data_IF_559797312506
#
_entry.id   IF_559797312506
#
_cell.length_a   1.000
_cell.length_b   1.000
_cell.length_c   1.000
_cell.angle_alpha   90.00
_cell.angle_beta   90.00
_cell.angle_gamma   90.00
#
_symmetry.space_group_name_H-M   'P 1'
#
loop_
_entity.id
_entity.type
_entity.pdbx_description
1 polymer ?
#
# COMPACT_ATOMS: atom_id res chain seq x y z
N UNK A 1 -81.04 -13.92 25.20
CA UNK A 1 -81.10 -13.00 25.95
C UNK A 1 -80.36 -12.07 27.07
N UNK A 2 -79.61 -11.51 26.55
CA UNK A 2 -78.70 -10.86 27.87
C UNK A 2 -77.28 -10.27 27.16
N UNK A 3 -77.41 -9.41 26.29
CA UNK A 3 -76.19 -7.54 26.09
C UNK A 3 -75.28 -7.74 27.50
N UNK A 4 -74.06 -8.01 27.11
CA UNK A 4 -72.88 -7.24 27.82
C UNK A 4 -72.12 -6.74 27.17
N UNK A 5 -72.10 -4.79 27.16
CA UNK A 5 -71.30 -4.21 26.72
C UNK A 5 -69.84 -4.37 27.54
N UNK A 6 -68.83 -4.33 26.97
CA UNK A 6 -67.75 -4.56 26.85
C UNK A 6 -66.90 -2.87 26.73
N UNK A 7 -67.04 -1.87 28.04
CA UNK A 7 -66.15 -0.60 27.69
C UNK A 7 -64.79 -0.81 27.49
N UNK A 8 -64.84 -0.28 26.56
CA UNK A 8 -63.12 0.46 25.83
C UNK A 8 -62.40 1.12 26.71
N UNK A 9 -60.78 0.62 27.50
CA UNK A 9 -60.16 1.15 28.37
C UNK A 9 -59.23 1.55 27.11
N UNK A 10 -58.82 2.89 27.03
CA UNK A 10 -57.76 3.20 26.11
C UNK A 10 -56.58 3.34 26.63
N UNK A 11 -55.68 2.63 26.74
CA UNK A 11 -54.45 2.75 27.38
C UNK A 11 -53.03 3.54 26.44
N UNK A 12 -53.41 4.81 26.96
CA UNK A 12 -52.38 5.69 26.10
C UNK A 12 -51.16 5.09 26.62
N UNK A 13 -50.42 4.49 25.31
CA UNK A 13 -49.00 4.37 25.85
C UNK A 13 -48.16 5.32 25.86
N UNK A 14 -47.52 6.59 26.23
CA UNK A 14 -47.17 7.34 26.53
C UNK A 14 -45.62 6.57 26.05
N UNK A 15 -44.91 6.24 24.75
CA UNK A 15 -43.82 6.30 23.98
C UNK A 15 -43.19 7.87 24.31
N UNK A 16 -42.52 7.63 25.54
CA UNK A 16 -41.05 8.22 26.26
C UNK A 16 -39.89 8.01 24.81
N UNK A 17 -39.95 8.45 23.80
CA UNK A 17 -38.59 8.55 22.45
C UNK A 17 -37.75 9.31 23.89
N UNK A 18 -36.87 8.26 24.39
CA UNK A 18 -35.34 8.76 24.68
C UNK A 18 -34.77 8.85 23.28
N UNK A 19 -34.80 9.90 23.00
CA UNK A 19 -33.85 10.65 21.87
C UNK A 19 -32.48 10.11 22.22
N UNK A 20 -31.86 9.54 21.67
CA UNK A 20 -30.84 8.96 21.96
C UNK A 20 -30.10 10.00 21.24
N UNK A 21 -29.99 11.30 21.68
CA UNK A 21 -28.51 12.29 20.89
C UNK A 21 -27.46 11.60 20.63
N UNK A 22 -27.07 10.34 19.05
CA UNK A 22 -26.46 10.59 18.51
C UNK A 22 -25.29 11.76 18.90
N UNK A 23 -24.40 11.79 19.81
CA UNK A 23 -22.92 12.38 19.25
C UNK A 23 -22.68 12.77 18.25
N UNK A 24 -23.18 14.02 17.59
CA UNK A 24 -22.83 14.29 16.19
C UNK A 24 -21.32 14.82 16.29
N UNK A 25 -20.34 13.74 16.15
CA UNK A 25 -19.05 13.21 15.77
C UNK A 25 -18.96 14.21 14.80
N UNK A 26 -18.70 15.22 14.89
CA UNK A 26 -18.52 15.98 13.82
C UNK A 26 -16.87 15.48 13.42
N UNK A 27 -16.89 14.46 12.44
CA UNK A 27 -15.58 14.44 11.91
C UNK A 27 -15.30 16.10 11.79
N UNK A 28 -14.25 16.38 12.81
CA UNK A 28 -13.18 17.35 12.47
C UNK A 28 -12.50 17.34 11.19
N UNK A 29 -13.25 18.55 9.87
CA UNK A 29 -12.83 18.11 8.77
C UNK A 29 -11.11 18.23 8.52
N UNK A 30 -10.41 17.08 8.75
CA UNK A 30 -8.89 16.98 8.97
C UNK A 30 -8.46 18.35 7.61
N UNK A 31 -9.62 18.06 6.74
CA UNK A 31 -9.27 18.87 5.20
C UNK A 31 -8.64 20.36 5.99
N UNK A 32 -9.39 20.63 6.78
CA UNK A 32 -9.52 21.97 6.87
C UNK A 32 -8.02 22.46 8.07
N UNK A 33 -7.59 21.67 8.71
CA UNK A 33 -6.89 21.63 9.12
C UNK A 33 -5.07 21.62 8.69
N UNK A 34 -5.31 21.19 7.44
CA UNK A 34 -4.13 20.57 6.68
C UNK A 34 -3.65 21.50 5.39
N UNK A 35 -2.53 22.17 5.46
CA UNK A 35 -2.64 23.14 4.52
C UNK A 35 -1.53 22.49 3.11
N UNK A 36 -1.89 22.24 2.06
CA UNK A 36 -0.80 21.77 1.20
C UNK A 36 -0.56 22.92 0.49
N UNK A 37 1.25 22.95 0.25
CA UNK A 37 1.81 24.00 -0.32
C UNK A 37 2.90 23.41 -1.92
N UNK A 38 2.55 23.93 -2.67
CA UNK A 38 4.00 23.33 -3.68
C UNK A 38 4.77 24.02 -3.63
N UNK A 39 5.82 23.91 -3.76
CA UNK A 39 6.91 24.91 -3.93
C UNK A 39 7.16 24.98 -5.45
N UNK A 40 6.72 24.23 -6.33
CA UNK A 40 6.90 24.28 -7.68
C UNK A 40 5.98 23.65 -8.68
N UNK A 41 6.02 24.47 -9.68
CA UNK A 41 5.04 24.36 -10.92
C UNK A 41 4.84 23.04 -10.92
N UNK A 42 3.52 22.62 -11.99
CA UNK A 42 3.51 21.19 -12.63
C UNK A 42 4.19 20.26 -13.28
N UNK A 43 5.60 21.13 -13.72
CA UNK A 43 7.05 20.54 -14.03
C UNK A 43 7.75 20.35 -13.10
N UNK A 44 7.52 20.78 -12.34
CA UNK A 44 8.43 20.80 -10.82
C UNK A 44 9.51 21.53 -10.69
N UNK A 45 9.50 22.98 -11.41
CA UNK A 45 10.13 23.44 -11.79
C UNK A 45 10.14 24.64 -10.29
N UNK A 46 11.58 24.69 -9.43
CA UNK A 46 11.48 25.89 -8.90
C UNK A 46 12.62 27.65 -9.60
N UNK A 47 11.45 28.67 -9.33
CA UNK A 47 12.65 29.34 -9.63
C UNK A 47 13.54 29.28 -11.44
N UNK A 48 12.69 28.14 -11.74
CA UNK A 48 13.62 27.99 -13.24
C UNK A 48 14.12 27.18 -13.14
N UNK A 49 14.86 26.66 -11.96
CA UNK A 49 15.49 25.13 -11.96
C UNK A 49 14.64 23.82 -11.56
N UNK A 50 15.10 23.07 -12.34
CA UNK A 50 14.54 21.70 -12.00
C UNK A 50 14.74 21.17 -11.13
N UNK A 51 14.12 20.42 -10.03
CA UNK A 51 13.83 19.66 -8.90
C UNK A 51 14.69 18.61 -9.07
N UNK A 52 15.96 18.14 -8.37
CA UNK A 52 16.40 17.16 -8.36
C UNK A 52 15.55 15.90 -7.98
N UNK A 53 16.00 14.20 -8.33
CA UNK A 53 15.40 13.11 -8.18
C UNK A 53 15.03 13.28 -5.94
N UNK A 54 14.76 12.92 -5.31
CA UNK A 54 14.82 12.39 -4.12
C UNK A 54 15.92 11.54 -3.67
N UNK A 55 15.89 11.20 -3.00
CA UNK A 55 17.34 10.32 -2.14
C UNK A 55 16.07 9.39 -1.10
N UNK A 56 16.81 8.12 -0.61
CA UNK A 56 16.65 7.59 0.53
C UNK A 56 16.38 6.51 0.23
N UNK A 57 15.75 5.37 1.60
CA UNK A 57 15.37 4.33 0.87
C UNK A 57 13.86 4.39 1.20
N UNK A 58 13.20 3.18 0.43
CA UNK A 58 11.62 2.92 0.70
C UNK A 58 11.39 2.63 1.81
N UNK A 59 10.15 3.36 2.24
CA UNK A 59 9.55 2.60 3.31
C UNK A 59 10.62 3.16 4.70
N UNK A 60 11.21 4.78 4.62
CA UNK A 60 12.05 5.21 5.73
C UNK A 60 11.39 6.53 5.56
N UNK A 61 10.72 7.19 6.74
CA UNK A 61 10.17 8.58 7.39
C UNK A 61 10.92 8.76 8.16
N UNK A 62 11.48 9.64 8.31
CA UNK A 62 12.83 10.55 8.56
C UNK A 62 12.29 11.97 9.73
N UNK A 63 11.85 11.79 10.89
CA UNK A 63 11.70 12.79 12.31
C UNK A 63 12.45 13.73 12.42
N UNK A 64 12.57 14.94 11.81
CA UNK A 64 13.27 16.22 12.29
C UNK A 64 12.59 17.03 13.64
N UNK A 65 13.01 16.73 14.85
CA UNK A 65 13.03 17.35 16.30
C UNK A 65 13.84 17.62 17.07
N UNK A 66 13.47 18.67 18.11
CA UNK A 66 14.87 18.68 19.15
C UNK A 66 14.41 17.40 19.73
N UNK A 67 16.00 17.37 20.29
CA UNK A 67 15.54 15.77 21.01
C UNK A 67 14.34 16.15 22.82
N UNK A 68 14.17 17.94 22.88
CA UNK A 68 13.38 17.82 24.14
C UNK A 68 11.78 17.62 23.38
N UNK A 69 11.80 17.61 22.11
CA UNK A 69 10.68 16.96 21.64
C UNK A 69 10.34 15.78 21.24
N UNK A 70 11.19 15.11 20.59
CA UNK A 70 11.40 13.86 20.08
C UNK A 70 11.24 12.92 21.48
N UNK A 71 10.10 12.95 22.60
CA UNK A 71 10.28 11.97 23.66
C UNK A 71 9.99 10.85 23.80
N UNK A 72 10.01 9.87 24.45
CA UNK A 72 9.74 8.40 24.31
C UNK A 72 8.22 8.53 24.32
N UNK A 73 7.20 9.54 24.36
CA UNK A 73 5.87 9.27 24.25
C UNK A 73 5.60 9.81 23.17
N UNK A 74 6.28 10.50 21.97
CA UNK A 74 6.17 10.89 20.82
C UNK A 74 6.78 9.83 19.98
N UNK A 75 7.51 9.02 20.37
CA UNK A 75 8.50 8.00 19.43
C UNK A 75 7.07 6.95 19.73
N UNK A 76 7.08 6.13 20.95
CA UNK A 76 6.01 5.37 21.38
C UNK A 76 4.61 5.52 20.15
N UNK A 77 4.68 7.14 20.39
CA UNK A 77 2.79 7.68 19.63
C UNK A 77 3.44 6.78 17.61
N UNK A 78 4.67 7.39 17.04
CA UNK A 78 4.80 7.40 15.84
C UNK A 78 4.98 6.22 15.52
N UNK A 79 5.75 5.20 16.29
CA UNK A 79 5.94 3.66 15.97
C UNK A 79 4.95 3.06 16.41
N UNK A 80 3.65 3.65 16.94
CA UNK A 80 2.42 2.74 16.86
C UNK A 80 1.44 2.95 15.64
N UNK A 81 1.96 4.07 14.64
CA UNK A 81 0.90 4.93 13.87
C UNK A 81 2.07 4.33 12.56
N UNK A 82 3.26 4.53 12.58
CA UNK A 82 3.72 4.58 11.14
C UNK A 82 4.68 2.94 11.13
N UNK A 83 5.05 2.36 12.22
CA UNK A 83 5.89 0.95 12.11
C UNK A 83 5.23 -0.18 12.46
N UNK A 84 3.50 0.23 12.28
CA UNK A 84 2.93 -0.80 11.88
C UNK A 84 3.44 -2.27 11.17
N UNK A 85 3.16 -3.24 11.66
CA UNK A 85 3.75 -4.79 10.67
C UNK A 85 2.75 -4.09 9.14
N UNK A 86 3.43 -4.73 8.20
CA UNK A 86 2.33 -4.97 6.95
C UNK A 86 1.82 -6.63 6.94
N UNK A 87 0.57 -6.34 7.62
CA UNK A 87 -0.06 -7.85 7.75
C UNK A 87 -0.86 -8.13 6.25
N UNK A 88 -0.98 -9.32 5.77
CA UNK A 88 -0.45 -10.69 6.51
C UNK A 88 0.89 -11.32 6.60
N UNK A 89 2.19 -10.51 5.48
CA UNK A 89 3.15 -11.05 5.56
C UNK A 89 4.03 -11.37 6.85
N UNK A 90 4.57 -12.35 6.67
CA UNK A 90 5.79 -13.01 7.35
C UNK A 90 6.71 -13.27 6.75
N UNK A 91 7.83 -12.82 6.79
CA UNK A 91 8.39 -12.03 8.37
C UNK A 91 8.11 -10.64 8.81
N UNK A 92 7.68 -10.00 9.82
CA UNK A 92 6.89 -9.16 9.95
C UNK A 92 7.93 -7.90 9.51
N UNK A 93 7.43 -6.98 8.95
CA UNK A 93 8.47 -5.99 8.29
C UNK A 93 7.52 -4.67 8.72
N UNK A 94 8.23 -3.20 9.34
CA UNK A 94 7.68 -2.32 9.37
C UNK A 94 6.19 -1.56 8.21
N UNK A 95 5.61 -0.64 8.47
CA UNK A 95 5.29 0.05 7.18
C UNK A 95 5.72 1.09 6.78
N UNK A 96 6.94 1.54 7.70
CA UNK A 96 7.62 3.04 7.71
C UNK A 96 8.69 2.50 8.72
N UNK A 97 10.09 2.77 8.59
CA UNK A 97 10.89 2.84 9.65
C UNK A 97 11.17 4.10 9.94
N UNK A 98 10.89 4.46 11.39
CA UNK A 98 11.35 5.98 11.78
C UNK A 98 12.41 5.82 11.99
N UNK A 99 13.27 7.28 11.59
CA UNK A 99 14.60 7.39 11.83
C UNK A 99 14.66 8.81 12.43
N UNK A 100 15.16 9.38 13.61
CA UNK A 100 14.96 10.61 14.22
C UNK A 100 16.79 11.33 14.09
N UNK A 101 16.62 12.14 13.60
CA UNK A 101 17.39 13.57 13.41
C UNK A 101 16.95 15.35 14.00
N UNK A 102 18.03 15.37 14.37
CA UNK A 102 17.79 17.14 15.24
C UNK A 102 17.84 17.72 13.93
N UNK A 103 17.75 18.90 14.20
CA UNK A 103 17.81 20.52 13.23
C UNK A 103 18.95 20.61 12.98
N UNK A 104 20.19 21.00 13.79
CA UNK A 104 21.07 20.68 13.45
C UNK A 104 22.03 19.93 12.38
N UNK A 105 21.00 18.64 12.47
CA UNK A 105 21.78 17.39 11.46
C UNK A 105 21.23 17.79 10.29
N UNK A 106 19.97 17.90 10.18
CA UNK A 106 19.14 18.39 9.04
C UNK A 106 19.89 19.84 8.04
N UNK A 107 20.58 18.76 6.79
CA UNK A 107 20.79 20.17 5.87
C UNK A 107 21.23 19.82 4.39
N UNK A 108 21.87 20.26 4.17
CA UNK A 108 21.58 20.51 2.22
C UNK A 108 22.47 18.73 2.02
N UNK A 109 22.63 18.48 2.83
CA UNK A 109 22.48 16.84 2.27
C UNK A 109 21.42 15.74 2.18
N UNK A 110 20.73 15.81 3.61
CA UNK A 110 19.42 15.35 3.58
C UNK A 110 18.28 15.81 3.24
N UNK A 111 17.93 16.79 3.08
CA UNK A 111 16.96 17.76 2.72
C UNK A 111 16.11 17.34 1.51
N UNK A 112 16.85 16.36 1.01
CA UNK A 112 16.06 15.59 -0.42
C UNK A 112 15.61 14.52 0.00
N UNK A 113 15.54 14.19 1.60
CA UNK A 113 14.97 13.05 1.63
C UNK A 113 13.74 12.92 1.15
N UNK A 114 13.24 11.60 1.02
CA UNK A 114 11.96 11.56 0.46
C UNK A 114 10.89 11.66 1.32
N UNK A 115 10.69 11.20 2.42
CA UNK A 115 9.77 11.54 3.39
C UNK A 115 10.42 12.33 4.65
N UNK A 116 10.09 13.67 4.93
CA UNK A 116 10.37 14.29 5.97
C UNK A 116 9.02 14.81 6.96
N UNK A 117 9.02 14.44 8.50
CA UNK A 117 7.90 15.16 8.90
C UNK A 117 8.91 15.63 10.04
N UNK A 118 8.40 16.91 10.34
CA UNK A 118 9.11 18.21 11.19
C UNK A 118 8.06 18.29 12.12
N UNK A 119 8.58 18.38 13.34
CA UNK A 119 7.91 18.92 14.43
C UNK A 119 8.64 20.20 15.47
N UNK A 120 7.66 21.07 15.70
CA UNK A 120 8.33 21.85 16.19
C UNK A 120 7.55 22.69 17.16
N UNK A 121 8.19 23.29 18.32
CA UNK A 121 7.67 23.50 19.72
C UNK A 121 7.94 25.31 19.34
N UNK A 122 6.37 26.16 19.10
CA UNK A 122 6.23 27.61 19.07
C UNK A 122 6.42 28.40 20.37
N UNK A 123 6.97 29.52 20.27
CA UNK A 123 6.82 30.37 21.51
C UNK A 123 5.66 30.58 21.73
N UNK A 124 4.80 30.97 20.50
CA UNK A 124 3.25 31.68 21.02
C UNK A 124 2.40 30.60 20.17
N UNK A 125 1.12 30.74 20.37
CA UNK A 125 -0.28 29.62 19.44
C UNK A 125 0.11 29.78 18.41
N UNK A 126 -0.11 28.66 17.40
CA UNK A 126 -0.26 28.30 16.37
C UNK A 126 -1.75 28.82 15.71
N UNK A 127 -1.96 29.85 14.84
CA UNK A 127 -3.50 29.31 13.77
C UNK A 127 -3.72 27.93 13.80
N UNK A 128 -4.53 27.36 13.92
CA UNK A 128 -4.82 26.27 13.63
C UNK A 128 -4.86 25.58 11.89
N UNK A 129 -5.12 26.66 11.11
CA UNK A 129 -4.63 26.62 9.65
C UNK A 129 -3.35 26.36 8.83
N UNK A 130 -2.37 26.57 10.45
CA UNK A 130 -0.98 26.80 10.42
C UNK A 130 -0.31 25.47 10.77
N UNK A 131 -1.23 24.62 12.14
CA UNK A 131 -0.59 23.75 12.63
C UNK A 131 0.22 22.19 11.51
N UNK A 132 -0.45 22.41 11.08
CA UNK A 132 -0.15 20.82 9.91
C UNK A 132 -0.24 21.69 8.41
N UNK A 133 1.47 21.13 8.21
CA UNK A 133 1.91 21.68 6.47
C UNK A 133 2.16 20.54 5.86
N UNK A 134 1.35 20.25 5.05
CA UNK A 134 1.84 19.26 3.69
C UNK A 134 2.52 20.40 2.67
N UNK A 135 3.95 19.85 2.37
CA UNK A 135 4.65 19.95 0.88
C UNK A 135 5.00 18.85 0.33
N UNK A 136 4.71 19.28 -1.01
CA UNK A 136 5.22 18.22 -2.12
C UNK A 136 5.76 18.81 -3.33
N UNK A 137 6.89 18.14 -3.38
CA UNK A 137 8.01 18.73 -4.59
C UNK A 137 8.89 19.88 -3.93
N UNK A 138 9.25 20.11 -2.26
CA UNK A 138 9.80 21.22 -1.91
C UNK A 138 11.25 21.30 -2.20
N UNK A 139 11.96 20.12 -2.17
CA UNK A 139 13.35 20.20 -2.12
C UNK A 139 13.82 18.88 -3.48
N UNK A 140 12.66 18.51 -3.51
CA UNK A 140 13.35 17.32 -4.46
C UNK A 140 11.95 16.46 -5.02
N UNK A 141 11.55 16.36 -6.60
CA UNK A 141 10.83 15.78 -6.94
C UNK A 141 10.08 14.72 -6.52
N UNK A 142 9.04 14.65 -6.26
CA UNK A 142 7.99 13.40 -5.42
C UNK A 142 8.22 13.26 -4.07
N UNK A 143 8.87 14.13 -3.68
CA UNK A 143 9.18 14.46 -1.72
C UNK A 143 8.08 14.30 -0.96
N UNK A 144 7.70 14.16 -0.27
CA UNK A 144 6.82 14.66 0.68
C UNK A 144 7.24 14.85 1.84
N UNK A 145 6.77 16.52 2.42
CA UNK A 145 7.10 17.11 3.57
C UNK A 145 6.11 16.83 4.65
N UNK A 146 6.25 16.54 6.24
CA UNK A 146 4.81 17.13 6.75
C UNK A 146 5.30 17.95 7.86
N UNK A 147 4.78 19.31 8.40
CA UNK A 147 5.48 19.91 9.24
C UNK A 147 4.09 20.01 10.24
N UNK A 148 4.12 19.66 11.64
CA UNK A 148 3.44 20.16 12.38
C UNK A 148 4.09 21.18 13.44
N UNK A 149 3.22 22.16 13.96
CA UNK A 149 3.44 23.45 14.62
C UNK A 149 2.64 23.39 15.76
N UNK A 150 3.03 23.21 16.54
CA UNK A 150 2.55 23.25 17.80
C UNK A 150 3.36 24.73 19.42
N UNK A 151 2.03 24.89 19.89
CA UNK A 151 2.58 25.62 21.43
C UNK A 151 3.23 24.45 22.73
N UNK A 152 2.19 23.54 22.62
CA UNK A 152 2.04 22.83 23.81
C UNK A 152 2.23 21.33 23.00
N UNK A 153 3.97 20.45 24.19
CA UNK A 153 3.94 19.07 24.40
C UNK A 153 2.16 18.65 23.67
N UNK A 154 1.38 19.00 24.97
CA UNK A 154 -0.35 18.57 24.68
C UNK A 154 -0.61 18.41 23.42
N UNK A 155 -1.25 19.83 23.09
CA UNK A 155 -1.33 20.39 21.46
C UNK A 155 -0.20 19.06 20.28
N UNK A 156 0.88 19.31 20.41
CA UNK A 156 1.71 18.53 19.46
C UNK A 156 1.28 16.75 19.49
N UNK A 157 0.88 16.10 20.45
CA UNK A 157 0.41 14.57 20.82
C UNK A 157 -1.21 14.61 20.04
N UNK A 158 -1.90 15.65 20.58
CA UNK A 158 -3.00 15.88 20.09
C UNK A 158 -2.79 15.78 18.57
N UNK A 159 -2.18 16.59 18.01
CA UNK A 159 -2.15 16.93 16.65
C UNK A 159 -1.20 15.77 15.95
N UNK A 160 -0.85 15.04 15.79
CA UNK A 160 -0.31 13.71 15.83
C UNK A 160 -0.62 12.90 16.18
N UNK A 161 -1.51 12.14 16.58
CA UNK A 161 -2.71 11.33 17.12
C UNK A 161 -4.14 11.79 16.41
N UNK A 162 -4.43 13.01 16.13
CA UNK A 162 -5.48 13.28 15.65
C UNK A 162 -5.51 13.15 13.75
N UNK A 163 -4.20 13.54 13.10
CA UNK A 163 -4.06 13.13 12.01
C UNK A 163 -3.44 11.98 11.47
N UNK A 164 -2.91 11.21 12.23
CA UNK A 164 -2.61 10.20 11.91
C UNK A 164 -2.56 9.01 10.49
N UNK A 165 -4.18 8.76 10.82
CA UNK A 165 -4.37 8.20 9.63
C UNK A 165 -4.48 8.81 8.08
N UNK A 166 -4.75 9.72 8.37
CA UNK A 166 -4.34 10.75 6.93
C UNK A 166 -3.15 10.62 6.46
N UNK A 167 -1.77 11.15 7.76
CA UNK A 167 -0.51 11.34 6.96
C UNK A 167 -0.11 9.58 6.93
N UNK A 168 -0.53 8.84 7.58
CA UNK A 168 -0.20 7.90 7.15
C UNK A 168 -0.29 7.00 5.49
N UNK A 169 -1.67 7.63 5.69
CA UNK A 169 -2.27 7.17 4.04
C UNK A 169 -1.56 8.12 3.29
N UNK A 170 -1.19 9.08 3.33
CA UNK A 170 -0.43 10.58 2.59
C UNK A 170 0.79 10.23 2.11
N UNK A 171 2.05 9.36 3.38
CA UNK A 171 3.18 8.99 3.20
C UNK A 171 3.06 7.46 1.95
N UNK A 172 2.13 6.64 2.48
CA UNK A 172 1.75 5.38 1.66
C UNK A 172 1.88 5.37 0.50
N UNK A 173 0.42 6.38 0.47
CA UNK A 173 0.59 6.76 -1.45
C UNK A 173 1.24 7.08 -2.05
N UNK A 174 2.33 7.83 -1.85
CA UNK A 174 3.21 8.88 -2.47
C UNK A 174 4.70 7.59 -2.46
N UNK A 175 4.73 6.81 -1.29
CA UNK A 175 5.48 5.53 -1.82
C UNK A 175 5.19 4.98 -2.81
N UNK A 176 4.15 4.52 -3.57
CA UNK A 176 3.63 3.24 -4.43
C UNK A 176 3.74 4.62 -5.83
N UNK A 177 3.27 5.75 -5.57
CA UNK A 177 3.27 6.66 -7.01
C UNK A 177 4.41 7.00 -7.30
N UNK A 178 5.60 6.79 -6.70
CA UNK A 178 6.87 6.96 -7.25
C UNK A 178 7.58 5.79 -7.39
N UNK A 179 7.02 4.82 -7.57
CA UNK A 179 7.05 3.68 -8.70
C UNK A 179 6.51 3.89 -9.86
N UNK A 180 4.61 4.27 -9.47
CA UNK A 180 4.03 4.38 -10.72
C UNK A 180 4.61 5.59 -11.78
N UNK A 181 5.21 6.34 -10.91
CA UNK A 181 6.10 7.12 -12.08
C UNK A 181 6.78 7.04 -12.58
N UNK A 182 7.86 5.92 -11.83
CA UNK A 182 8.81 5.49 -12.83
C UNK A 182 8.71 4.70 -13.93
N UNK A 183 7.70 3.56 -13.83
CA UNK A 183 7.49 2.71 -14.46
C UNK A 183 6.41 3.36 -15.95
N UNK A 184 5.70 4.44 -15.77
CA UNK A 184 5.22 5.49 -16.79
C UNK A 184 6.65 6.32 -17.17
N UNK A 185 7.39 6.85 -16.89
CA UNK A 185 8.56 7.20 -17.34
C UNK A 185 9.32 6.68 -18.21
N UNK A 186 9.61 5.29 -18.12
CA UNK A 186 10.36 4.19 -18.69
C UNK A 186 9.67 3.08 -18.97
N UNK A 187 8.00 2.96 -19.44
CA UNK A 187 7.57 1.65 -19.99
C UNK A 187 7.70 0.84 -20.77
N UNK A 188 7.01 -0.55 -20.44
CA UNK A 188 7.38 -1.43 -21.06
C UNK A 188 6.35 -1.39 -22.23
N UNK A 189 6.20 -0.62 -23.34
CA UNK A 189 5.24 -0.30 -24.54
C UNK A 189 4.69 -1.90 -24.70
N UNK A 190 5.79 -2.41 -25.58
CA UNK A 190 5.28 -4.13 -25.97
C UNK A 190 4.24 -4.96 -25.28
N UNK A 191 4.75 -4.77 -24.04
CA UNK A 191 4.22 -5.68 -22.89
C UNK A 191 2.97 -5.17 -22.74
N UNK A 192 2.63 -4.09 -22.43
CA UNK A 192 1.33 -2.95 -22.31
C UNK A 192 0.23 -3.54 -23.79
N UNK A 193 0.72 -2.96 -25.19
CA UNK A 193 0.32 -3.80 -25.92
C UNK A 193 -0.57 -4.88 -26.08
N UNK A 194 0.65 -5.98 -25.78
CA UNK A 194 0.10 -7.36 -25.57
C UNK A 194 -0.84 -7.32 -24.62
N UNK A 195 -0.85 -7.39 -23.45
CA UNK A 195 -2.02 -6.93 -22.23
C UNK A 195 -3.56 -6.39 -22.66
N UNK A 196 -3.49 -5.23 -23.10
CA UNK A 196 -4.47 -4.27 -23.97
C UNK A 196 -4.78 -5.70 -25.06
N UNK A 197 -4.55 -6.20 -25.82
CA UNK A 197 -4.61 -6.64 -27.08
C UNK A 197 -5.83 -8.24 -26.55
N UNK A 198 -5.20 -8.82 -25.53
CA UNK A 198 -5.26 -10.28 -25.06
C UNK A 198 -6.52 -9.65 -23.76
N UNK A 199 -5.94 -9.04 -22.94
CA UNK A 199 -6.98 -9.13 -21.39
C UNK A 199 -7.73 -7.88 -22.06
N UNK A 200 -7.92 -6.65 -22.35
CA UNK A 200 -8.50 -5.85 -22.37
C UNK A 200 -8.32 -4.34 -21.37
N UNK A 201 -6.80 -4.83 -20.76
CA UNK A 201 -6.09 -3.62 -19.63
C UNK A 201 -4.94 -3.14 -19.91
N UNK A 202 -4.84 -2.17 -19.73
CA UNK A 202 -3.15 -1.67 -19.52
C UNK A 202 -2.80 -1.64 -18.02
N UNK A 203 -1.78 -2.28 -17.89
CA UNK A 203 -0.36 -1.13 -17.00
C UNK A 203 0.36 -0.95 -16.71
N UNK A 204 0.95 -0.29 -16.07
CA UNK A 204 2.26 0.76 -16.01
C UNK A 204 3.76 -0.53 -15.36
N UNK A 205 4.10 -1.06 -16.40
CA UNK A 205 5.01 -2.44 -15.79
C UNK A 205 6.59 -2.05 -16.41
N UNK A 206 7.32 -2.22 -15.24
CA UNK A 206 8.68 -2.14 -15.50
C UNK A 206 9.62 -2.49 -16.61
N UNK A 207 10.12 -1.60 -17.13
CA UNK A 207 11.00 -1.67 -18.87
C UNK A 207 11.51 -3.14 -19.13
N UNK A 208 12.52 -3.81 -18.18
CA UNK A 208 12.87 -4.65 -18.47
C UNK A 208 11.68 -6.23 -18.10
N UNK A 209 10.70 -6.00 -18.06
CA UNK A 209 9.96 -7.09 -17.63
C UNK A 209 9.67 -8.40 -18.84
N UNK A 210 9.76 -8.97 -18.54
CA UNK A 210 9.83 -10.38 -19.93
C UNK A 210 8.48 -11.28 -19.81
N UNK A 211 7.50 -11.94 -20.83
CA UNK A 211 6.99 -12.83 -20.30
C UNK A 211 7.64 -14.11 -20.08
N UNK A 212 7.50 -14.94 -18.50
CA UNK A 212 7.68 -16.17 -18.55
C UNK A 212 6.13 -17.29 -19.33
N UNK A 213 5.75 -16.85 -19.20
CA UNK A 213 4.14 -17.68 -19.74
C UNK A 213 3.40 -16.51 -20.32
N UNK A 214 2.74 -16.94 -21.47
CA UNK A 214 1.96 -16.32 -22.49
C UNK A 214 0.55 -17.20 -22.96
N UNK A 215 -0.50 -17.64 -22.24
CA UNK A 215 -1.61 -18.40 -22.82
C UNK A 215 -2.70 -17.71 -22.74
N UNK A 216 -3.62 -18.07 -23.34
CA UNK A 216 -4.97 -17.43 -24.04
C UNK A 216 -5.42 -16.23 -22.39
N UNK A 217 -5.51 -17.50 -21.55
CA UNK A 217 -6.63 -16.40 -20.55
C UNK A 217 -5.34 -16.47 -19.06
N UNK A 218 -4.16 -16.68 -19.18
CA UNK A 218 -2.87 -16.56 -18.76
C UNK A 218 -2.01 -16.14 -18.87
N UNK A 219 -1.38 -14.67 -17.98
CA UNK A 219 -0.14 -14.78 -18.67
C UNK A 219 0.87 -14.30 -17.33
N UNK A 220 2.22 -14.80 -17.13
CA UNK A 220 3.33 -14.32 -16.41
C UNK A 220 4.44 -13.39 -16.89
N UNK A 221 4.73 -12.76 -16.00
CA UNK A 221 5.59 -11.73 -16.33
C UNK A 221 6.68 -11.24 -15.44
N UNK A 222 8.19 -11.80 -15.26
CA UNK A 222 8.79 -11.87 -14.60
C UNK A 222 9.34 -10.03 -14.76
N UNK A 223 9.48 -9.32 -13.63
CA UNK A 223 10.16 -8.09 -13.09
C UNK A 223 11.80 -8.39 -13.11
N UNK A 224 12.53 -7.20 -13.95
CA UNK A 224 13.96 -7.42 -13.49
C UNK A 224 14.65 -8.09 -12.30
N UNK A 225 15.26 -9.66 -11.83
CA UNK A 225 15.72 -9.85 -10.84
C UNK A 225 16.60 -8.42 -9.59
N UNK A 226 16.27 -8.25 -8.17
CA UNK A 226 17.26 -7.63 -7.82
C UNK A 226 18.01 -8.73 -7.20
N UNK A 227 19.42 -8.23 -6.85
CA UNK A 227 20.80 -8.66 -6.62
C UNK A 227 20.64 -8.19 -4.76
N UNK A 228 21.38 -8.18 -4.13
CA UNK A 228 22.24 -7.69 -3.01
C UNK A 228 23.35 -8.27 -2.48
N UNK A 229 24.42 -8.09 -2.58
CA UNK A 229 25.59 -8.63 -1.78
C UNK A 229 25.16 -8.97 -0.69
N UNK A 230 25.45 -10.04 0.16
CA UNK A 230 25.36 -10.76 1.45
C UNK A 230 26.87 -10.04 2.25
N UNK A 231 26.85 -9.20 2.95
CA UNK A 231 28.04 -9.27 4.16
C UNK A 231 27.79 -10.43 4.81
N UNK A 232 28.80 -11.66 4.51
CA UNK A 232 28.67 -12.77 5.29
C UNK A 232 30.10 -12.09 5.98
N UNK A 233 30.05 -11.65 7.00
CA UNK A 233 30.91 -11.51 8.39
C UNK A 233 30.95 -12.17 9.47
N UNK A 234 30.98 -13.85 9.18
CA UNK A 234 30.76 -14.94 9.73
C UNK A 234 32.52 -15.22 9.44
N UNK A 235 33.33 -15.33 11.01
CA UNK A 235 34.35 -16.19 10.92
C UNK A 235 34.49 -17.27 10.29
N UNK A 236 35.21 -17.84 9.25
CA UNK A 236 34.91 -18.96 8.52
C UNK A 236 34.91 -19.24 7.92
N UNK A 237 33.74 -18.19 6.53
CA UNK A 237 33.36 -18.49 5.38
C UNK A 237 34.80 -17.94 4.61
N UNK A 238 35.73 -18.66 3.75
CA UNK A 238 36.42 -18.43 3.09
C UNK A 238 35.84 -17.67 1.37
N UNK A 239 35.66 -16.38 1.65
CA UNK A 239 35.69 -15.91 0.17
C UNK A 239 34.68 -15.79 -0.69
N UNK A 240 33.48 -16.32 -0.96
CA UNK A 240 32.52 -17.02 -1.72
C UNK A 240 31.21 -15.70 -1.01
N UNK A 241 30.79 -14.67 -1.79
CA UNK A 241 30.34 -14.00 -1.73
C UNK A 241 28.35 -14.67 -2.14
N UNK A 242 27.88 -14.83 -1.18
CA UNK A 242 26.26 -15.46 -1.57
C UNK A 242 25.64 -14.29 -1.88
N UNK A 243 25.06 -14.20 -3.27
CA UNK A 243 24.28 -13.31 -3.83
C UNK A 243 23.00 -13.74 -3.51
N UNK A 244 21.91 -13.09 -2.78
CA UNK A 244 20.60 -13.05 -2.18
C UNK A 244 19.91 -12.23 -3.59
N UNK A 245 18.88 -13.07 -4.17
CA UNK A 245 17.99 -12.55 -5.40
C UNK A 245 16.86 -12.37 -4.55
N UNK A 246 15.76 -11.22 -5.37
CA UNK A 246 14.87 -10.90 -4.91
C UNK A 246 14.10 -10.97 -6.37
N UNK A 247 13.52 -12.40 -6.58
CA UNK A 247 11.95 -12.40 -7.48
C UNK A 247 10.68 -12.15 -7.37
N UNK A 248 10.65 -11.46 -8.57
CA UNK A 248 9.11 -10.77 -8.38
C UNK A 248 8.77 -10.33 -9.85
N UNK A 249 7.01 -10.58 -10.04
CA UNK A 249 6.33 -10.07 -11.33
C UNK A 249 5.16 -10.27 -10.88
N UNK A 250 4.41 -10.39 -12.23
CA UNK A 250 3.05 -10.21 -11.53
C UNK A 250 2.28 -11.66 -13.11
N UNK A 251 0.95 -11.65 -12.42
CA UNK A 251 0.13 -12.93 -13.24
C UNK A 251 -1.01 -12.50 -13.15
N UNK A 252 -1.40 -12.62 -14.35
CA UNK A 252 -2.61 -11.99 -14.89
C UNK A 252 -3.85 -13.22 -15.62
N UNK A 253 -4.96 -13.44 -15.33
CA UNK A 253 -5.72 -14.20 -15.41
C UNK A 253 -6.87 -13.62 -15.75
N UNK A 254 -8.06 -14.81 -16.67
CA UNK A 254 -9.00 -14.43 -16.49
C UNK A 254 -9.96 -15.17 -16.65
N UNK A 255 -11.68 -15.43 -15.96
CA UNK A 255 -12.18 -16.94 -16.07
C UNK A 255 -13.46 -16.11 -16.63
N UNK A 256 -14.29 -17.01 -16.89
CA UNK A 256 -16.01 -16.66 -17.33
C UNK A 256 -16.80 -16.09 -15.95
N UNK A 257 -17.43 -15.14 -16.06
CA UNK A 257 -18.27 -14.70 -15.15
C UNK A 257 -19.58 -15.11 -15.79
N UNK A 258 -20.60 -16.29 -14.33
CA UNK A 258 -21.33 -16.78 -14.94
C UNK A 258 -22.67 -15.93 -13.51
N UNK A 259 -22.32 -15.06 -12.73
CA UNK A 259 -23.26 -15.13 -11.74
C UNK A 259 -22.58 -14.49 -10.53
N UNK A 260 -23.04 -13.44 -9.44
CA UNK A 260 -22.47 -12.79 -8.77
C UNK A 260 -22.25 -13.91 -7.14
N UNK A 261 -22.48 -15.10 -7.50
CA UNK A 261 -21.78 -15.66 -6.07
C UNK A 261 -20.34 -16.25 -6.42
N UNK A 262 -19.71 -15.45 -7.56
CA UNK A 262 -18.56 -15.86 -7.96
C UNK A 262 -17.55 -14.21 -7.64
N UNK A 263 -18.33 -13.40 -6.82
CA UNK A 263 -17.33 -12.36 -6.59
C UNK A 263 -17.65 -12.24 -4.81
N UNK A 264 -17.17 -13.54 -4.54
CA UNK A 264 -16.64 -13.15 -3.11
C UNK A 264 -15.74 -13.47 -2.27
N UNK A 265 -15.36 -13.25 -1.77
CA UNK A 265 -13.97 -13.26 -1.54
C UNK A 265 -13.31 -14.45 -1.55
N UNK A 266 -14.08 -15.41 -1.02
CA UNK A 266 -13.91 -16.77 -0.80
C UNK A 266 -13.94 -17.76 -2.08
N UNK A 267 -14.67 -17.44 -2.89
CA UNK A 267 -14.62 -17.85 -4.59
C UNK A 267 -13.30 -17.23 -4.95
N UNK A 268 -12.63 -16.27 -4.96
CA UNK A 268 -11.88 -15.41 -6.08
C UNK A 268 -10.83 -16.15 -5.57
N UNK A 269 -10.28 -16.45 -3.79
CA UNK A 269 -9.13 -17.18 -3.42
C UNK A 269 -8.99 -18.65 -4.12
N UNK A 270 -10.19 -19.25 -3.94
CA UNK A 270 -10.11 -20.50 -4.50
C UNK A 270 -10.24 -20.76 -6.06
N UNK A 271 -10.87 -19.34 -6.88
CA UNK A 271 -10.42 -19.84 -8.19
C UNK A 271 -9.11 -19.13 -8.45
N UNK A 272 -8.49 -18.80 -7.36
CA UNK A 272 -7.20 -18.21 -7.80
C UNK A 272 -6.16 -19.37 -7.81
N UNK A 273 -6.19 -20.58 -6.48
CA UNK A 273 -5.43 -21.68 -6.43
C UNK A 273 -5.74 -22.30 -7.13
N UNK A 274 -7.13 -22.53 -7.70
CA UNK A 274 -7.17 -23.68 -9.48
C UNK A 274 -6.75 -22.95 -10.43
N UNK A 275 -6.39 -21.81 -10.48
CA UNK A 275 -5.58 -21.25 -11.75
C UNK A 275 -4.20 -21.67 -11.53
N UNK A 276 -3.35 -20.70 -10.67
CA UNK A 276 -2.30 -21.25 -10.30
C UNK A 276 -1.84 -22.55 -10.09
N UNK A 277 -2.50 -23.69 -9.46
CA UNK A 277 -2.24 -25.04 -10.01
C UNK A 277 -1.69 -25.56 -11.07
N UNK A 278 -2.26 -25.28 -11.98
CA UNK A 278 -2.19 -25.26 -13.26
C UNK A 278 -1.93 -24.55 -14.16
N UNK A 279 -1.09 -23.54 -14.03
CA UNK A 279 -0.18 -22.18 -14.60
C UNK A 279 1.17 -21.63 -13.98
N UNK A 280 1.09 -21.92 -13.01
CA UNK A 280 2.08 -21.50 -11.89
C UNK A 280 3.00 -22.52 -11.52
N UNK A 281 3.31 -23.43 -12.13
CA UNK A 281 4.20 -24.75 -11.77
C UNK A 281 5.57 -24.46 -11.43
N UNK A 282 5.99 -25.39 -10.65
CA UNK A 282 7.30 -25.58 -10.57
C UNK A 282 8.24 -26.56 -11.05
N UNK A 283 9.47 -26.21 -11.28
CA UNK A 283 10.83 -27.11 -12.10
C UNK A 283 10.58 -28.67 -11.63
N UNK A 284 9.97 -28.84 -10.35
CA UNK A 284 9.80 -30.26 -9.83
C UNK A 284 8.32 -30.79 -10.35
N UNK A 285 8.30 -31.89 -11.54
CA UNK A 285 6.74 -32.47 -11.23
C UNK A 285 5.75 -32.47 -10.28
N UNK A 286 4.94 -32.14 -10.45
CA UNK A 286 3.83 -32.04 -9.11
C UNK A 286 3.86 -30.93 -8.16
N UNK A 287 4.40 -30.10 -8.45
CA UNK A 287 4.78 -28.83 -7.57
C UNK A 287 4.26 -27.72 -7.93
N UNK A 288 3.37 -27.18 -7.20
CA UNK A 288 2.58 -25.88 -7.80
C UNK A 288 2.77 -25.10 -6.74
N UNK A 289 2.16 -23.04 -6.97
CA UNK A 289 2.11 -22.39 -6.31
C UNK A 289 0.41 -22.38 -5.63
N UNK A 290 0.34 -22.25 -4.37
CA UNK A 290 -1.04 -22.21 -3.62
C UNK A 290 -0.91 -21.22 -3.02
N UNK A 291 -1.95 -21.07 -2.01
CA UNK A 291 -2.39 -19.99 -1.01
C UNK A 291 -1.76 -20.52 0.36
N UNK A 292 -1.08 -19.61 1.05
CA UNK A 292 -0.67 -20.66 2.14
C UNK A 292 -2.08 -20.25 3.03
N UNK A 293 -2.47 -21.25 3.85
CA UNK A 293 -3.49 -21.42 4.99
C UNK A 293 -3.18 -21.55 6.07
N UNK A 294 -1.90 -21.27 6.52
CA UNK A 294 -1.88 -21.84 8.06
C UNK A 294 -2.27 -19.69 8.69
N UNK A 295 -2.89 -20.60 9.99
CA UNK A 295 -4.18 -19.48 10.74
C UNK A 295 -3.32 -18.25 11.23
N UNK A 296 -2.04 -18.43 11.62
CA UNK A 296 -1.46 -16.85 11.70
C UNK A 296 -1.16 -16.26 10.88
N UNK A 297 -1.32 -16.43 9.53
CA UNK A 297 -1.20 -15.49 8.11
C UNK A 297 -1.89 -15.73 7.20
N UNK A 298 -3.74 -15.81 7.37
CA UNK A 298 -4.57 -16.56 6.85
C UNK A 298 -4.47 -14.69 5.79
N UNK A 299 -4.57 -14.77 4.81
CA UNK A 299 -4.81 -13.62 3.32
C UNK A 299 -5.90 -12.63 4.12
N UNK A 300 -6.08 -11.38 3.35
CA UNK A 300 -6.64 -10.56 4.11
C UNK A 300 -7.15 -10.18 2.72
N UNK A 301 -8.70 -9.60 2.99
CA UNK A 301 -9.75 -8.66 1.63
C UNK A 301 -9.70 -7.83 2.20
N UNK A 302 -9.77 -6.78 1.00
CA UNK A 302 -10.56 -5.54 1.08
C UNK A 302 -11.57 -5.36 -0.39
N UNK A 303 -12.34 -4.69 -0.27
CA UNK A 303 -13.23 -4.31 -1.39
C UNK A 303 -12.26 -2.89 -1.82
N UNK A 304 -11.74 -2.81 -2.93
CA UNK A 304 -11.41 -1.11 -3.18
C UNK A 304 -11.26 -0.96 -4.42
N UNK A 305 -11.58 0.41 -4.91
CA UNK A 305 -11.67 0.65 -6.43
C UNK A 305 -10.24 1.59 -6.61
N UNK A 306 -9.85 0.91 -8.39
CA UNK A 306 -9.10 1.49 -8.88
C UNK A 306 -9.17 1.92 -10.45
N UNK A 307 -9.20 3.10 -10.48
CA UNK A 307 -9.35 4.05 -11.38
C UNK A 307 -10.95 3.90 -11.07
N UNK A 308 -11.85 3.33 -12.63
CA UNK A 308 -13.16 3.14 -13.09
C UNK A 308 -13.55 1.90 -12.44
N UNK A 309 -12.88 1.00 -11.87
CA UNK A 309 -12.92 -0.83 -11.35
C UNK A 309 -13.20 -0.83 -10.30
N UNK A 310 -14.30 -1.71 -9.47
CA UNK A 310 -14.13 -1.79 -8.73
C UNK A 310 -14.08 -3.51 -8.06
N UNK A 311 -13.80 -4.05 -7.25
CA UNK A 311 -13.40 -5.33 -6.88
C UNK A 311 -12.86 -5.74 -5.62
N UNK A 312 -12.23 -6.46 -5.36
CA UNK A 312 -11.00 -6.87 -4.35
C UNK A 312 -9.95 -7.04 -4.33
N UNK A 313 -8.88 -6.43 -3.25
CA UNK A 313 -7.65 -6.28 -3.09
C UNK A 313 -7.37 -7.62 -2.00
N UNK A 314 -6.28 -8.57 -2.38
CA UNK A 314 -6.03 -9.54 -1.45
C UNK A 314 -4.59 -9.29 -1.15
N UNK A 315 -4.03 -9.62 -0.39
CA UNK A 315 -2.50 -9.65 0.14
C UNK A 315 -2.35 -11.34 1.13
N UNK A 316 -1.25 -11.78 1.12
CA UNK A 316 -1.13 -12.98 1.71
C UNK A 316 0.02 -13.63 1.19
N UNK A 317 0.38 -14.44 1.71
CA UNK A 317 1.83 -15.91 1.38
C UNK A 317 1.25 -16.86 0.52
N UNK A 318 2.06 -17.18 -0.28
CA UNK A 318 1.77 -18.39 -1.18
C UNK A 318 2.90 -19.24 -0.63
N UNK A 319 2.63 -20.81 -1.11
CA UNK A 319 3.51 -21.73 -0.75
C UNK A 319 3.34 -22.73 -2.22
N UNK A 320 4.77 -23.35 -2.11
CA UNK A 320 4.84 -24.32 -3.04
C UNK A 320 4.13 -25.72 -2.68
N UNK A 321 3.05 -25.96 -2.78
CA UNK A 321 2.43 -27.05 -2.74
C UNK A 321 3.36 -28.85 -3.30
N UNK A 322 3.47 -29.59 -2.57
CA UNK A 322 4.07 -30.79 -3.08
C UNK A 322 5.33 -30.71 -3.02
N UNK A 323 6.21 -30.00 -2.12
CA UNK A 323 7.47 -30.05 -1.69
C UNK A 323 7.52 -30.38 -0.37
N UNK A 324 8.89 -31.10 0.27
CA UNK A 324 8.56 -31.86 1.37
C UNK A 324 9.51 -30.26 1.90
N UNK A 325 10.54 -29.40 1.70
CA UNK A 325 11.08 -28.41 1.91
C UNK A 325 10.05 -27.26 1.90
N UNK A 326 9.30 -26.21 3.15
CA UNK A 326 8.80 -25.23 2.83
C UNK A 326 9.68 -24.16 2.12
N UNK A 327 8.96 -23.81 0.78
CA UNK A 327 9.23 -22.60 0.25
C UNK A 327 7.85 -21.96 -0.54
N UNK A 328 8.15 -20.81 -0.30
CA UNK A 328 7.18 -19.37 -0.81
C UNK A 328 7.35 -17.83 -0.85
N UNK A 329 6.39 -16.89 -0.64
CA UNK A 329 6.46 -15.76 -0.87
C UNK A 329 5.63 -15.05 -0.36
N UNK A 330 5.49 -13.82 -0.97
CA UNK A 330 4.29 -13.40 -0.91
C UNK A 330 3.62 -12.81 -2.32
N UNK A 331 1.90 -12.72 -1.70
CA UNK A 331 1.28 -12.29 -2.78
C UNK A 331 0.51 -10.97 -2.74
N UNK A 332 0.12 -10.11 -3.59
CA UNK A 332 -0.73 -8.85 -3.74
C UNK A 332 -1.83 -8.45 -4.83
N UNK A 333 -2.59 -8.84 -4.81
CA UNK A 333 -3.33 -9.54 -6.07
C UNK A 333 -4.88 -8.42 -5.85
N UNK A 334 -5.42 -8.12 -7.20
CA UNK A 334 -6.45 -7.22 -7.46
C UNK A 334 -7.61 -8.46 -8.07
N UNK A 335 -8.79 -8.71 -7.82
CA UNK A 335 -9.88 -8.95 -8.55
C UNK A 335 -11.03 -8.55 -9.05
N UNK A 336 -11.23 -8.45 -9.86
CA UNK A 336 -12.31 -7.72 -10.51
C UNK A 336 -13.14 -8.20 -11.48
N UNK A 337 -14.73 -8.28 -11.46
CA UNK A 337 -15.26 -7.97 -12.88
C UNK A 337 -15.07 -7.12 -14.07
N UNK A 338 -14.45 -7.82 -15.22
CA UNK A 338 -14.20 -7.02 -16.22
C UNK A 338 -15.81 -6.15 -17.01
N UNK A 339 -15.69 -5.24 -16.85
CA UNK A 339 -17.82 -5.23 -17.10
C UNK A 339 -18.02 -4.56 -18.65
N UNK A 340 -17.06 -4.94 -19.54
CA UNK A 340 -17.04 -4.87 -21.05
C UNK A 340 -16.89 -6.22 -21.17
N UNK A 341 -16.14 -7.42 -20.88
CA UNK A 341 -16.05 -8.98 -21.12
C UNK A 341 -16.69 -10.21 -20.70
N UNK A 342 -17.31 -9.99 -19.81
CA UNK A 342 -17.88 -10.86 -18.92
C UNK A 342 -17.04 -11.77 -18.05
N UNK A 343 -16.43 -11.29 -17.88
CA UNK A 343 -15.26 -11.97 -17.38
C UNK A 343 -14.40 -11.78 -15.80
N UNK A 344 -14.68 -12.18 -15.03
CA UNK A 344 -13.72 -12.26 -14.01
C UNK A 344 -12.16 -11.93 -13.83
N UNK A 345 -11.58 -11.28 -13.62
CA UNK A 345 -9.89 -10.68 -13.90
C UNK A 345 -9.21 -10.64 -12.58
N UNK A 346 -7.80 -11.06 -12.69
CA UNK A 346 -6.97 -11.11 -11.65
C UNK A 346 -5.66 -9.96 -12.26
N UNK A 347 -5.31 -9.34 -11.00
CA UNK A 347 -3.89 -8.81 -11.14
C UNK A 347 -3.11 -8.97 -10.23
N UNK A 348 -2.61 -10.38 -10.13
CA UNK A 348 -1.89 -11.09 -8.94
C UNK A 348 -0.01 -10.79 -8.86
N UNK A 349 0.15 -10.15 -8.29
CA UNK A 349 2.07 -9.60 -7.78
C UNK A 349 2.08 -10.82 -7.04
N UNK A 350 3.32 -11.49 -7.15
CA UNK A 350 4.37 -12.36 -6.00
C UNK A 350 5.50 -11.49 -6.44
N UNK A 351 6.36 -12.07 -4.93
CA UNK A 351 7.68 -11.76 -4.90
C UNK A 351 8.05 -13.02 -3.57
N UNK A 352 9.34 -13.05 -4.17
CA UNK A 352 10.07 -14.34 -2.92
C UNK A 352 11.30 -13.28 -2.77
N UNK A 353 11.59 -13.31 -1.73
CA UNK A 353 12.31 -12.89 -0.90
C UNK A 353 13.31 -12.68 0.23
N UNK A 354 13.97 -13.48 0.25
CA UNK A 354 15.24 -13.58 1.56
C UNK A 354 14.73 -13.19 2.56
N UNK A 355 14.50 -13.83 3.88
CA UNK A 355 14.24 -13.52 5.33
C UNK A 355 15.27 -12.00 5.67
N UNK A 356 16.44 -12.36 5.40
CA UNK A 356 16.90 -10.72 5.40
C UNK A 356 17.20 -10.00 4.79
N UNK A 357 16.04 -9.64 3.94
CA UNK A 357 16.03 -8.80 3.04
C UNK A 357 14.68 -8.32 3.14
N UNK A 358 14.56 -6.59 3.54
CA UNK A 358 13.04 -6.17 3.88
C UNK A 358 12.62 -5.93 2.34
N UNK A 359 11.17 -6.81 2.11
CA UNK A 359 10.24 -6.61 0.75
C UNK A 359 9.98 -5.37 0.60
N UNK A 360 9.70 -4.60 1.25
CA UNK A 360 8.89 -3.09 1.33
C UNK A 360 8.92 -2.44 0.09
N UNK A 361 9.91 -2.35 -0.83
CA UNK A 361 10.49 -1.69 -2.18
C UNK A 361 9.50 -2.31 -2.74
N UNK A 362 9.60 -4.26 -3.39
CA UNK A 362 9.33 -4.73 -4.15
C UNK A 362 7.81 -4.75 -4.02
N UNK A 363 7.28 -4.48 -3.27
CA UNK A 363 5.95 -4.56 -2.44
C UNK A 363 5.05 -3.32 -3.29
N UNK A 364 6.12 -2.38 -2.97
CA UNK A 364 5.36 -0.85 -3.25
C UNK A 364 5.77 -1.00 -4.72
N UNK A 365 6.84 -1.73 -6.17
CA UNK A 365 6.73 -2.16 -7.32
C UNK A 365 4.97 -2.86 -7.77
N UNK A 366 5.34 -3.78 -6.83
CA UNK A 366 3.82 -4.62 -6.97
C UNK A 366 2.68 -3.98 -7.25
N UNK A 367 2.69 -2.71 -5.81
CA UNK A 367 1.32 -2.08 -5.74
C UNK A 367 1.12 -0.89 -6.90
N UNK A 368 2.28 -0.48 -7.58
CA UNK A 368 2.35 0.18 -8.31
C UNK A 368 1.97 -0.61 -9.77
N UNK A 369 1.91 -1.06 -9.83
CA UNK A 369 1.81 -1.84 -11.39
C UNK A 369 -0.10 -1.88 -11.12
N UNK A 370 -0.09 -2.61 -9.87
CA UNK A 370 -1.64 -3.12 -10.10
C UNK A 370 -2.24 -2.25 -9.86
N UNK A 371 -2.21 -0.82 -9.31
CA UNK A 371 -2.69 0.26 -8.89
C UNK A 371 -3.06 0.85 -10.44
N UNK A 372 -1.35 0.98 -11.27
CA UNK A 372 -2.13 1.68 -12.82
C UNK A 372 -3.07 1.17 -13.61
N UNK A 373 -3.64 0.32 -13.05
CA UNK A 373 -4.53 -1.07 -13.77
C UNK A 373 -5.61 0.36 -14.65
N UNK A 374 -5.59 0.03 -16.01
CA UNK A 374 -6.87 0.55 -16.66
C UNK A 374 -7.75 -0.04 -17.89
N UNK A 375 -8.85 0.13 -17.87
CA UNK A 375 -9.17 -0.49 -19.25
C UNK A 375 -8.97 0.04 -20.30
N UNK A 376 -9.17 -1.27 -21.26
CA UNK A 376 -9.05 -0.22 -22.64
C UNK A 376 -10.16 -0.39 -23.50
N UNK A 377 -10.51 1.52 -23.74
CA UNK A 377 -11.65 1.04 -24.75
C UNK A 377 -11.33 0.72 -26.08
N UNK A 378 -12.54 0.20 -26.39
CA UNK A 378 -12.54 -0.67 -27.55
C UNK A 378 -13.09 0.66 -28.41
N UNK A 379 -12.14 0.91 -29.36
CA UNK A 379 -12.68 1.76 -30.27
C UNK A 379 -13.62 1.50 -31.32
#
# INVERSE_FOLDING_TARGET
MKYVTFSSLFFLFLLIITSCQEANNKNLDTQTIVRESKATDARGIIQGKALSKYVGQPGRLIVVAENTVFTDEISRLLDSVYSQPVRPYYPFFPKFEIHHITPEQFNKGNNRLRNLMFLFLTNEPVDSALQIRVKKDYYAQHQLIVEYRAHTMNELFSLLSLSADEMLQRFDEIEWKREYYRHKADNNTVLKNQLAKQFGITLELPKHGTFESNRKNFARIAFPDRSRPMDLTTEGSQGKSKVNFIQSGIMIWQIPFKDSSQLTPEYLMRARDTILKYNALHEFPGVYMGTQDHPAVLPVSKRIKIGAVEGYEFRGLYKFTGRLEPSGGKFWSFHFLHPKRQQIMAVSGYLDAPPTMSPAFDLRRIQAVIYSLKLVERK
#
